data_IF_582677581738
#
_entry.id   IF_582677581738
#
_cell.length_a   1.000
_cell.length_b   1.000
_cell.length_c   1.000
_cell.angle_alpha   90.00
_cell.angle_beta   90.00
_cell.angle_gamma   90.00
#
_symmetry.space_group_name_H-M   'P 1'
#
loop_
_entity.id
_entity.type
_entity.pdbx_description
1 polymer ?
#
# COMPACT_ATOMS: atom_id res chain seq x y z
N UNK A 1 2.00 -15.87 14.74
CA UNK A 1 2.19 -14.83 14.90
C UNK A 1 1.01 -13.81 14.24
N UNK A 2 0.40 -12.87 14.93
CA UNK A 2 -0.78 -12.73 14.38
C UNK A 2 -0.17 -11.95 13.01
N UNK A 3 -0.85 -13.05 11.93
CA UNK A 3 -0.37 -12.93 10.63
C UNK A 3 -1.22 -11.70 10.01
N UNK A 4 -1.18 -10.38 10.44
CA UNK A 4 -1.70 -9.09 10.24
C UNK A 4 -1.23 -7.80 10.52
N UNK A 5 0.28 -7.54 9.83
CA UNK A 5 1.01 -6.22 9.65
C UNK A 5 -0.02 -5.22 8.77
N UNK A 6 -0.40 -4.26 9.54
CA UNK A 6 -0.77 -3.48 8.45
C UNK A 6 -0.48 -2.67 7.38
N UNK A 7 0.87 -2.96 7.43
CA UNK A 7 1.91 -2.47 6.69
C UNK A 7 1.94 -3.38 5.22
N UNK A 8 1.59 -4.79 5.69
CA UNK A 8 1.06 -5.82 4.60
C UNK A 8 0.46 -5.70 3.42
N UNK A 9 -0.87 -5.28 4.23
CA UNK A 9 -1.56 -5.31 2.99
C UNK A 9 -1.79 -3.83 2.02
N UNK A 10 -1.03 -2.69 2.99
CA UNK A 10 -0.51 -1.91 2.24
C UNK A 10 0.60 -2.02 0.90
N UNK A 11 1.22 -2.88 1.61
CA UNK A 11 2.58 -3.14 0.23
C UNK A 11 2.20 -3.80 -0.79
N UNK A 12 0.91 -4.57 -0.48
CA UNK A 12 0.81 -6.11 -1.44
C UNK A 12 -0.08 -5.07 -2.45
N UNK A 13 -0.68 -3.98 -2.20
CA UNK A 13 -1.70 -3.29 -3.25
C UNK A 13 -0.37 -2.30 -3.84
N UNK A 14 0.24 -1.48 -3.05
CA UNK A 14 1.72 -0.82 -3.95
C UNK A 14 2.17 -1.96 -4.71
N UNK A 15 2.44 -3.02 -4.52
CA UNK A 15 3.37 -3.91 -5.51
C UNK A 15 2.62 -4.20 -6.66
N UNK A 16 1.53 -4.65 -6.68
CA UNK A 16 0.68 -4.97 -7.35
C UNK A 16 0.54 -3.57 -8.57
N UNK A 17 0.34 -2.37 -8.11
CA UNK A 17 0.25 -1.30 -9.01
C UNK A 17 1.45 -0.82 -9.80
N UNK A 18 3.03 -1.40 -8.71
CA UNK A 18 3.79 -1.45 -9.61
C UNK A 18 4.58 -2.21 -10.30
N UNK A 19 3.91 -3.52 -10.36
CA UNK A 19 4.40 -4.41 -11.15
C UNK A 19 3.60 -4.31 -12.59
N UNK A 20 2.14 -3.81 -12.14
CA UNK A 20 1.37 -3.04 -13.54
C UNK A 20 1.86 -2.05 -14.52
N UNK A 21 2.38 -1.37 -13.72
CA UNK A 21 3.10 0.11 -14.31
C UNK A 21 4.72 -0.27 -14.91
N UNK A 22 5.06 -1.07 -14.67
CA UNK A 22 6.31 -1.94 -15.07
C UNK A 22 7.42 -0.72 -15.57
N UNK A 23 7.88 0.43 -14.83
CA UNK A 23 8.89 1.22 -14.36
C UNK A 23 10.32 0.56 -14.66
N UNK A 24 11.20 0.92 -15.50
CA UNK A 24 12.31 0.26 -16.11
C UNK A 24 13.62 1.48 -15.48
N UNK A 25 13.65 2.60 -15.25
CA UNK A 25 13.94 3.53 -14.63
C UNK A 25 13.85 4.12 -12.88
N UNK A 26 14.95 4.28 -12.61
CA UNK A 26 14.62 4.79 -11.03
C UNK A 26 13.74 6.35 -11.25
N UNK A 27 13.83 7.06 -11.91
CA UNK A 27 13.35 8.31 -12.36
C UNK A 27 11.04 7.56 -12.28
N UNK A 28 11.25 7.07 -13.07
CA UNK A 28 10.26 6.05 -13.61
C UNK A 28 9.46 5.24 -12.05
N UNK A 29 9.96 4.28 -11.18
CA UNK A 29 9.83 4.03 -10.11
C UNK A 29 9.37 4.92 -9.55
N UNK A 30 9.87 5.97 -8.63
CA UNK A 30 9.64 7.38 -8.14
C UNK A 30 8.47 7.70 -8.46
N UNK A 31 8.28 8.11 -9.61
CA UNK A 31 6.96 8.60 -10.55
C UNK A 31 5.67 7.95 -9.79
N UNK A 32 6.18 6.17 -9.54
CA UNK A 32 4.79 5.47 -10.29
C UNK A 32 4.76 5.63 -8.60
N UNK A 33 5.05 5.31 -7.56
CA UNK A 33 5.55 5.52 -6.53
C UNK A 33 4.77 6.61 -5.91
N UNK A 34 4.84 7.59 -6.16
CA UNK A 34 4.19 8.89 -5.90
C UNK A 34 2.34 8.53 -6.47
N UNK A 35 2.78 8.42 -7.65
CA UNK A 35 1.18 8.34 -8.35
C UNK A 35 0.60 7.20 -7.42
N UNK A 36 1.03 6.03 -7.10
CA UNK A 36 -0.11 4.65 -6.39
C UNK A 36 -0.30 5.71 -4.86
N UNK A 37 1.14 6.07 -4.01
CA UNK A 37 0.53 6.75 -2.86
C UNK A 37 -0.70 7.51 -2.98
N UNK A 38 -0.87 7.94 -4.01
CA UNK A 38 -2.45 9.15 -4.06
C UNK A 38 -3.33 8.14 -4.29
N UNK A 39 -3.20 6.80 -4.57
CA UNK A 39 -4.72 6.27 -4.63
C UNK A 39 -5.29 5.65 -3.31
N UNK A 40 -4.38 5.55 -1.96
CA UNK A 40 -4.72 5.54 -1.01
C UNK A 40 -5.34 6.48 -0.11
N UNK A 41 -6.72 6.20 0.21
CA UNK A 41 -7.73 7.17 0.89
C UNK A 41 -7.01 6.96 2.44
N UNK A 42 -7.46 7.97 3.17
CA UNK A 42 -7.42 7.80 5.12
C UNK A 42 -8.17 6.43 5.36
N UNK A 43 -9.25 6.25 4.98
CA UNK A 43 -10.33 5.61 5.11
C UNK A 43 -9.72 4.27 4.97
N UNK A 44 -9.56 3.99 3.66
CA UNK A 44 -8.75 2.67 3.21
C UNK A 44 -7.63 2.38 4.36
N UNK A 45 -6.30 3.48 4.20
CA UNK A 45 -5.22 2.93 5.52
C UNK A 45 -5.83 2.85 6.81
N UNK A 46 -6.96 3.73 7.13
CA UNK A 46 -7.48 3.04 8.71
C UNK A 46 -8.56 1.54 8.33
N UNK A 47 -8.75 1.05 7.52
CA UNK A 47 -9.40 -0.04 7.19
C UNK A 47 -7.98 -0.99 7.62
N UNK A 48 -7.02 -1.02 7.12
CA UNK A 48 -5.66 -2.28 7.25
C UNK A 48 -5.57 -1.90 8.79
N UNK A 49 -5.21 -0.83 9.82
CA UNK A 49 -4.87 -0.56 10.62
C UNK A 49 -6.48 -1.60 11.56
N UNK A 50 -7.76 -1.46 11.45
CA UNK A 50 -8.57 -2.46 11.82
C UNK A 50 -8.65 -3.60 11.34
N UNK A 51 -8.06 -3.83 10.03
CA UNK A 51 -8.13 -5.67 9.66
C UNK A 51 -7.12 -6.06 10.56
N UNK A 52 -5.87 -5.33 10.84
CA UNK A 52 -4.99 -5.65 11.86
C UNK A 52 -4.95 -5.77 13.26
N UNK A 53 -6.17 -5.37 13.54
CA UNK A 53 -6.59 -5.43 14.92
C UNK A 53 -5.98 -4.30 15.78
N UNK A 54 -5.23 -3.13 14.86
CA UNK A 54 -4.38 -1.86 15.69
C UNK A 54 -5.48 -1.41 16.60
N UNK A 55 -6.32 -1.23 16.53
CA UNK A 55 -7.59 -0.23 16.50
C UNK A 55 -8.75 -0.53 16.75
N UNK A 56 -9.48 -0.47 17.47
CA UNK A 56 -10.96 -1.01 17.84
C UNK A 56 -12.00 0.07 17.16
N UNK A 57 -12.70 -0.56 16.23
CA UNK A 57 -13.73 0.25 15.64
C UNK A 57 -14.96 0.04 16.54
#
# INVERSE_FOLDING_TARGET
SPDLNPIEMAFSKLKAHLRRIGARTFTELFGAIAQVCDLYSPQECWSYFKAAGYVSG
#
